data_IF_153906521990
#
_entry.id   IF_153906521990
#
_cell.length_a   1.000
_cell.length_b   1.000
_cell.length_c   1.000
_cell.angle_alpha   90.00
_cell.angle_beta   90.00
_cell.angle_gamma   90.00
#
_symmetry.space_group_name_H-M   'P 1'
#
loop_
_entity.id
_entity.type
_entity.pdbx_description
1 polymer ?
#
# COMPACT_ATOMS: atom_id res chain seq x y z
N UNK A 1 32.18 -7.78 40.50
CA UNK A 1 31.22 -6.98 40.64
C UNK A 1 30.38 -6.94 39.15
N UNK A 2 28.82 -7.11 39.04
CA UNK A 2 28.57 -7.01 38.06
C UNK A 2 27.81 -5.84 38.46
N UNK A 3 27.73 -4.26 37.69
CA UNK A 3 27.12 -3.31 37.72
C UNK A 3 25.69 -3.60 36.85
N UNK A 4 24.24 -3.27 36.97
CA UNK A 4 23.55 -3.88 36.63
C UNK A 4 22.94 -2.60 36.75
N UNK A 5 23.27 -1.62 35.43
CA UNK A 5 22.54 -0.29 35.17
C UNK A 5 21.40 0.29 34.67
N UNK A 6 20.26 0.27 35.04
CA UNK A 6 18.75 0.13 34.72
C UNK A 6 19.03 1.22 33.58
N UNK A 7 19.12 1.03 32.53
CA UNK A 7 19.16 2.13 31.08
C UNK A 7 17.69 2.85 31.36
N UNK A 8 17.28 4.01 31.78
CA UNK A 8 16.50 4.71 32.03
C UNK A 8 16.58 5.51 30.68
N UNK A 9 15.71 4.96 29.70
CA UNK A 9 15.30 5.72 28.73
C UNK A 9 14.98 7.09 28.92
N UNK A 10 15.75 8.27 28.34
CA UNK A 10 15.24 9.95 28.61
C UNK A 10 13.76 9.81 27.88
N UNK A 11 12.71 10.45 28.76
CA UNK A 11 11.81 10.83 28.03
C UNK A 11 11.60 11.58 26.39
N UNK A 12 12.23 12.54 26.54
CA UNK A 12 12.96 13.04 24.97
C UNK A 12 13.27 12.24 23.93
N UNK A 13 13.71 11.09 24.42
CA UNK A 13 13.63 10.10 23.39
C UNK A 13 12.37 9.15 22.91
N UNK A 14 11.46 9.35 23.74
CA UNK A 14 10.73 8.23 23.50
C UNK A 14 9.57 9.36 22.11
N UNK A 15 9.82 10.47 22.90
CA UNK A 15 9.09 11.52 22.02
C UNK A 15 9.55 11.61 20.80
N UNK A 16 10.83 12.13 20.32
CA UNK A 16 12.07 11.63 19.28
C UNK A 16 11.59 10.36 18.33
N UNK A 17 11.66 9.29 18.33
CA UNK A 17 11.05 7.76 18.14
C UNK A 17 9.70 7.97 17.70
N UNK A 18 8.46 8.56 18.90
CA UNK A 18 7.01 9.09 18.28
C UNK A 18 6.81 9.71 17.20
N UNK A 19 7.84 10.26 17.04
CA UNK A 19 7.68 11.30 15.71
C UNK A 19 8.47 11.23 14.50
N UNK A 20 9.17 10.38 15.02
CA UNK A 20 10.56 9.36 13.57
C UNK A 20 9.26 8.62 13.10
N UNK A 21 8.62 7.56 14.11
CA UNK A 21 7.62 6.11 13.33
C UNK A 21 6.32 7.00 12.37
N UNK A 22 5.90 8.19 13.58
CA UNK A 22 4.61 9.01 12.64
C UNK A 22 4.94 9.58 11.32
N UNK A 23 5.94 9.88 11.36
CA UNK A 23 6.51 10.94 10.09
C UNK A 23 7.19 9.84 8.67
N UNK A 24 7.72 8.18 9.31
CA UNK A 24 7.84 7.13 8.35
C UNK A 24 6.34 6.33 7.71
N UNK A 25 5.04 6.64 8.82
CA UNK A 25 3.79 6.05 8.78
C UNK A 25 3.39 7.12 7.91
N UNK A 26 3.80 8.05 8.19
CA UNK A 26 2.85 9.18 7.50
C UNK A 26 2.94 9.69 5.50
N UNK A 27 4.41 8.94 5.80
CA UNK A 27 5.28 9.62 4.48
C UNK A 27 5.01 8.49 3.47
N UNK A 28 4.76 6.87 4.49
CA UNK A 28 4.34 5.84 3.66
C UNK A 28 2.95 5.67 2.96
N UNK A 29 2.30 6.20 4.14
CA UNK A 29 0.65 6.35 3.53
C UNK A 29 0.69 7.24 2.48
N UNK A 30 1.39 8.52 2.41
CA UNK A 30 1.50 9.50 1.20
C UNK A 30 1.74 9.02 -0.22
N UNK A 31 2.78 8.14 0.40
CA UNK A 31 2.77 7.26 -0.79
C UNK A 31 2.02 6.41 -1.62
N UNK A 32 1.27 5.90 -0.38
CA UNK A 32 0.10 4.46 -1.10
C UNK A 32 -0.91 5.44 -1.51
N UNK A 33 -1.14 6.65 -0.72
CA UNK A 33 -2.08 7.67 -1.17
C UNK A 33 -1.65 8.09 -2.92
N UNK A 34 -0.71 8.68 -3.03
CA UNK A 34 0.10 8.52 -4.51
C UNK A 34 -0.22 7.70 -5.32
N UNK A 35 -0.09 6.57 -5.05
CA UNK A 35 0.29 4.96 -6.19
C UNK A 35 -1.32 5.04 -6.81
N UNK A 36 -2.59 5.00 -6.05
CA UNK A 36 -3.69 5.37 -6.52
C UNK A 36 -4.19 6.70 -7.71
N UNK A 37 -3.69 7.35 -7.19
CA UNK A 37 -3.91 8.91 -7.80
C UNK A 37 -3.30 8.91 -9.57
N UNK A 38 -2.67 8.02 -9.83
CA UNK A 38 -1.56 7.80 -10.83
C UNK A 38 -2.05 6.68 -12.00
N UNK A 39 -3.35 6.25 -11.62
CA UNK A 39 -3.95 5.03 -11.65
C UNK A 39 -4.91 5.73 -12.47
N UNK A 40 -5.31 5.12 -14.04
CA UNK A 40 -6.68 6.05 -14.73
C UNK A 40 -7.77 5.83 -13.53
N UNK A 41 -9.37 5.77 -14.44
CA UNK A 41 -10.21 5.62 -13.71
C UNK A 41 -10.37 4.40 -13.89
N UNK A 42 -10.49 3.48 -15.23
CA UNK A 42 -10.25 2.36 -15.51
C UNK A 42 -9.16 1.85 -16.12
N UNK A 43 -7.85 1.45 -15.23
CA UNK A 43 -6.44 0.94 -15.75
C UNK A 43 -6.78 -0.97 -16.46
N UNK A 44 -5.88 -0.78 -17.18
CA UNK A 44 -5.52 -2.34 -17.80
C UNK A 44 -4.87 -2.64 -17.49
N UNK A 45 -4.31 -3.67 -16.83
CA UNK A 45 -3.52 -5.15 -16.27
C UNK A 45 -2.10 -4.82 -16.54
N UNK A 46 -1.42 -3.90 -17.60
CA UNK A 46 -0.05 -3.21 -17.79
C UNK A 46 -0.18 -2.22 -17.14
N UNK A 47 -0.86 -1.07 -16.87
CA UNK A 47 -1.58 0.04 -16.00
C UNK A 47 -1.45 -0.45 -14.96
N UNK A 48 -2.35 -1.06 -14.25
CA UNK A 48 -2.41 -1.60 -12.98
C UNK A 48 -0.97 -2.05 -12.54
N UNK A 49 0.10 -2.69 -13.50
CA UNK A 49 1.67 -3.22 -13.29
C UNK A 49 2.47 -2.03 -12.85
N UNK A 50 2.35 -1.28 -13.68
CA UNK A 50 2.96 -0.22 -13.58
C UNK A 50 3.05 0.50 -12.76
N UNK A 51 1.81 1.32 -12.12
CA UNK A 51 1.29 2.40 -11.05
C UNK A 51 2.07 1.41 -9.80
N UNK A 52 1.89 0.39 -9.60
CA UNK A 52 2.35 -0.45 -8.02
C UNK A 52 3.66 -1.32 -8.37
N UNK A 53 4.29 -0.89 -9.48
CA UNK A 53 5.07 -1.81 -9.95
C UNK A 53 5.62 -3.17 -9.58
N UNK A 54 4.31 -4.17 -10.06
CA UNK A 54 4.34 -5.17 -9.56
C UNK A 54 4.32 -6.19 -10.95
N UNK A 55 4.52 -7.62 -10.44
CA UNK A 55 4.53 -8.47 -11.58
C UNK A 55 3.64 -9.34 -12.08
N UNK A 56 3.40 -9.43 -12.95
CA UNK A 56 2.05 -10.19 -13.70
C UNK A 56 0.78 -11.33 -12.31
N UNK A 57 2.15 -12.08 -11.87
CA UNK A 57 1.71 -13.20 -10.97
C UNK A 57 0.70 -12.34 -9.83
N UNK A 58 1.29 -10.99 -9.12
CA UNK A 58 0.33 -10.71 -8.20
C UNK A 58 -0.70 -10.37 -8.42
N UNK A 59 -0.66 -9.79 -10.00
CA UNK A 59 -1.93 -8.92 -9.85
C UNK A 59 -2.90 -10.26 -9.97
N UNK A 60 -2.36 -10.99 -10.82
CA UNK A 60 -3.17 -12.74 -10.82
C UNK A 60 -3.38 -13.79 -9.69
N UNK A 61 -2.77 -12.71 -8.90
CA UNK A 61 -2.81 -13.56 -7.13
C UNK A 61 -4.47 -12.75 -6.76
N UNK A 62 -4.11 -11.35 -7.02
CA UNK A 62 -5.45 -10.40 -6.09
C UNK A 62 -6.53 -10.60 -6.92
N UNK A 63 -6.39 -11.05 -8.73
CA UNK A 63 -7.66 -11.68 -9.23
C UNK A 63 -8.74 -12.65 -8.38
N UNK A 64 -7.56 -13.69 -8.11
CA UNK A 64 -7.75 -14.88 -7.30
C UNK A 64 -8.60 -14.57 -5.96
N UNK A 65 -7.92 -13.20 -5.45
CA UNK A 65 -7.98 -12.93 -3.97
C UNK A 65 -9.26 -12.08 -3.92
N UNK A 66 -9.86 -12.06 -4.96
CA UNK A 66 -11.42 -10.69 -5.01
C UNK A 66 -11.00 -9.37 -5.83
N UNK A 67 -10.17 -8.91 -6.04
CA UNK A 67 -10.03 -7.82 -7.08
C UNK A 67 -10.79 -7.98 -8.11
N UNK A 68 -12.07 -7.21 -8.40
CA UNK A 68 -13.10 -6.95 -9.63
C UNK A 68 -12.41 -6.83 -10.66
N UNK A 69 -12.20 -7.36 -11.83
CA UNK A 69 -12.15 -7.47 -13.04
C UNK A 69 -13.14 -7.17 -13.78
N UNK A 70 -13.58 -6.04 -14.82
CA UNK A 70 -14.83 -5.72 -15.85
C UNK A 70 -14.39 -5.89 -16.51
N UNK A 71 -15.24 -6.91 -18.16
CA UNK A 71 -14.48 -6.51 -19.17
C UNK A 71 -15.40 -5.40 -19.89
N UNK A 72 -14.29 -4.82 -20.66
CA UNK A 72 -15.05 -3.33 -21.18
C UNK A 72 -15.17 -3.72 -22.63
N UNK A 73 -14.27 -4.86 -23.37
CA UNK A 73 -14.98 -5.32 -24.70
C UNK A 73 -14.34 -6.07 -25.00
N UNK A 74 -14.79 -6.81 -26.19
CA UNK A 74 -14.61 -8.16 -26.90
C UNK A 74 -12.96 -8.49 -26.50
N UNK A 75 -12.39 -8.68 -25.66
CA UNK A 75 -10.64 -8.76 -25.20
C UNK A 75 -9.81 -7.78 -24.38
N UNK A 76 -10.91 -6.89 -23.99
CA UNK A 76 -10.31 -5.95 -22.86
C UNK A 76 -10.82 -5.62 -22.04
N UNK A 77 -10.30 -6.09 -21.00
CA UNK A 77 -9.92 -5.99 -18.96
C UNK A 77 -9.70 -5.08 -18.40
N UNK A 78 -10.40 -4.61 -17.35
CA UNK A 78 -10.22 -3.27 -17.12
C UNK A 78 -10.39 -3.12 -15.54
N UNK A 79 -10.10 -2.74 -14.55
CA UNK A 79 -10.11 -2.49 -13.01
C UNK A 79 -10.35 -1.35 -12.36
N UNK A 80 -12.16 -1.01 -11.89
CA UNK A 80 -12.28 0.33 -11.26
C UNK A 80 -11.36 0.83 -10.49
N UNK A 81 -10.33 1.96 -10.70
CA UNK A 81 -9.69 2.50 -9.57
C UNK A 81 -10.45 2.62 -8.18
N UNK A 82 -11.87 2.33 -8.17
CA UNK A 82 -12.51 2.52 -6.48
C UNK A 82 -12.73 1.21 -6.05
N UNK A 83 -12.89 -0.01 -6.95
CA UNK A 83 -12.81 -1.41 -6.46
C UNK A 83 -11.20 -1.53 -5.83
N UNK A 84 -10.05 -1.10 -6.81
CA UNK A 84 -8.46 -0.96 -6.55
C UNK A 84 -8.92 -0.55 -5.13
N UNK A 85 -9.11 0.44 -4.84
CA UNK A 85 -8.66 1.15 -3.82
C UNK A 85 -9.26 0.59 -2.45
N UNK A 86 -10.58 -0.02 -3.03
CA UNK A 86 -11.13 -0.20 -1.80
C UNK A 86 -10.85 -2.08 -1.53
N UNK A 87 -9.90 -3.22 -2.34
CA UNK A 87 -9.50 -4.13 -2.37
C UNK A 87 -8.09 -3.47 -1.44
N UNK A 88 -7.36 -2.78 -1.81
CA UNK A 88 -6.51 -2.66 -0.99
C UNK A 88 -6.97 -1.71 0.66
N UNK A 89 -7.55 -1.30 0.89
CA UNK A 89 -7.98 -0.29 1.95
C UNK A 89 -8.47 -1.76 3.21
N UNK A 90 -9.25 -2.96 2.41
CA UNK A 90 -10.13 -3.75 3.25
C UNK A 90 -8.80 -4.75 3.75
N UNK A 91 -7.62 -4.36 2.87
CA UNK A 91 -6.41 -5.63 3.71
C UNK A 91 -5.35 -5.35 4.48
N UNK A 92 -5.56 -3.36 5.11
CA UNK A 92 -4.41 -3.16 5.93
C UNK A 92 -4.54 -4.15 7.61
N UNK A 93 -4.35 -4.98 7.24
CA UNK A 93 -4.03 -5.42 8.84
C UNK A 93 -2.87 -4.71 9.54
#
# INVERSE_FOLDING_TARGET
MQVDVPIQLPSQLEDEIRKTIASVIIEGAKQATNLYYDLPPYPNKSQLKAALKVGNEKVKQWEAEGLPVTRFSDNDYRYDRNDIIKFFDNRKV
#
